data_IF_064612719236
#
_entry.id   IF_064612719236
#
_cell.length_a   1.000
_cell.length_b   1.000
_cell.length_c   1.000
_cell.angle_alpha   90.00
_cell.angle_beta   90.00
_cell.angle_gamma   90.00
#
_symmetry.space_group_name_H-M   'P 1'
#
loop_
_entity.id
_entity.type
_entity.pdbx_description
1 polymer ?
#
# COMPACT_ATOMS: atom_id res chain seq x y z
N UNK A 1 -35.16 -15.55 -31.47
CA UNK A 1 -34.37 -14.39 -31.23
C UNK A 1 -34.32 -13.43 -30.44
N UNK A 2 -35.21 -13.49 -29.24
CA UNK A 2 -35.48 -13.16 -27.90
C UNK A 2 -34.38 -13.43 -26.94
N UNK A 3 -33.75 -14.42 -27.07
CA UNK A 3 -32.96 -15.19 -25.77
C UNK A 3 -31.82 -14.78 -26.14
N UNK A 4 -31.03 -14.83 -27.57
CA UNK A 4 -29.76 -14.02 -27.64
C UNK A 4 -29.33 -13.07 -27.32
N UNK A 5 -30.52 -11.98 -27.47
CA UNK A 5 -30.02 -10.36 -26.92
C UNK A 5 -30.15 -10.48 -25.40
N UNK A 6 -30.74 -11.33 -24.82
CA UNK A 6 -30.68 -11.33 -23.33
C UNK A 6 -29.09 -11.83 -23.21
N UNK A 7 -28.39 -13.13 -23.43
CA UNK A 7 -27.16 -13.48 -23.40
C UNK A 7 -26.34 -12.94 -23.93
N UNK A 8 -26.71 -11.66 -24.56
CA UNK A 8 -25.32 -10.42 -24.75
C UNK A 8 -25.66 -9.78 -24.00
N UNK A 9 -26.50 -9.02 -23.28
CA UNK A 9 -26.54 -8.41 -22.22
C UNK A 9 -25.66 -8.81 -20.73
N UNK A 10 -26.08 -10.06 -20.69
CA UNK A 10 -24.94 -10.95 -19.55
C UNK A 10 -24.05 -11.07 -19.90
N UNK A 11 -23.90 -11.55 -21.25
CA UNK A 11 -22.31 -11.03 -21.42
C UNK A 11 -21.18 -10.14 -21.29
N UNK A 12 -22.40 -8.71 -21.84
CA UNK A 12 -22.18 -7.42 -21.33
C UNK A 12 -21.50 -6.97 -19.95
N UNK A 13 -22.62 -7.91 -19.25
CA UNK A 13 -22.50 -7.20 -17.49
C UNK A 13 -21.24 -8.13 -16.71
N UNK A 14 -20.80 -8.89 -17.17
CA UNK A 14 -20.18 -9.83 -16.79
C UNK A 14 -18.53 -9.48 -16.74
N UNK A 15 -18.05 -8.54 -17.51
CA UNK A 15 -17.10 -7.74 -18.26
C UNK A 15 -16.67 -6.55 -17.11
N UNK A 16 -18.18 -6.07 -16.54
CA UNK A 16 -17.65 -4.66 -15.55
C UNK A 16 -17.29 -5.11 -13.98
N UNK A 17 -17.22 -6.23 -13.59
CA UNK A 17 -17.32 -7.11 -12.50
C UNK A 17 -15.84 -7.89 -11.67
N UNK A 18 -14.73 -7.35 -12.24
CA UNK A 18 -13.27 -7.43 -11.84
C UNK A 18 -13.69 -5.68 -10.78
N UNK A 19 -12.81 -6.37 -9.61
CA UNK A 19 -12.60 -5.06 -8.72
C UNK A 19 -10.67 -5.22 -8.81
N UNK A 20 -10.11 -3.83 -8.98
CA UNK A 20 -8.52 -4.45 -9.12
C UNK A 20 -8.04 -4.31 -7.62
N UNK A 21 -7.48 -5.35 -7.41
CA UNK A 21 -7.10 -5.86 -5.79
C UNK A 21 -5.95 -5.33 -5.98
N UNK A 22 -5.60 -4.30 -4.61
CA UNK A 22 -4.55 -3.61 -4.41
C UNK A 22 -4.31 -4.54 -2.99
N UNK A 23 -2.27 -5.02 -3.31
CA UNK A 23 -1.94 -5.31 -1.97
C UNK A 23 -0.81 -4.52 -1.72
N UNK A 24 -0.71 -3.95 -0.38
CA UNK A 24 0.22 -3.00 0.12
C UNK A 24 0.95 -3.74 1.32
N UNK A 25 2.00 -4.30 1.30
CA UNK A 25 2.37 -4.58 2.01
C UNK A 25 3.52 -4.00 2.84
N UNK A 26 4.26 -3.94 3.64
CA UNK A 26 5.27 -3.18 4.34
C UNK A 26 6.00 -3.89 5.29
N UNK A 27 7.95 -4.09 5.80
CA UNK A 27 8.22 -4.74 6.28
C UNK A 27 9.43 -3.67 6.63
N UNK A 28 9.28 -4.01 8.34
CA UNK A 28 9.20 -2.97 9.53
C UNK A 28 9.85 -3.39 10.39
N UNK A 29 11.40 -3.18 10.21
CA UNK A 29 12.14 -3.52 11.25
C UNK A 29 12.11 -2.95 12.83
N UNK A 30 12.57 -4.15 14.14
CA UNK A 30 12.55 -3.39 15.44
C UNK A 30 13.10 -1.99 15.83
N UNK A 31 14.50 -2.55 15.22
CA UNK A 31 15.34 -1.48 15.20
C UNK A 31 15.04 0.07 14.68
N UNK A 32 14.63 -0.36 13.60
CA UNK A 32 14.14 0.78 12.70
C UNK A 32 13.40 1.88 13.62
N UNK A 33 12.28 1.17 14.22
CA UNK A 33 11.49 1.82 14.99
C UNK A 33 11.87 2.15 16.25
N UNK A 34 12.64 1.64 16.79
CA UNK A 34 13.48 2.00 18.39
C UNK A 34 14.55 3.21 17.97
N UNK A 35 15.13 3.13 16.86
CA UNK A 35 16.27 3.96 16.26
C UNK A 35 15.26 5.71 16.18
N UNK A 36 13.89 5.58 15.76
CA UNK A 36 12.94 6.73 15.38
C UNK A 36 12.90 7.26 16.55
N UNK A 37 11.86 6.37 17.68
CA UNK A 37 11.09 6.37 18.73
C UNK A 37 12.16 6.63 19.93
N UNK A 38 13.17 6.25 19.94
CA UNK A 38 14.50 6.54 21.70
C UNK A 38 15.17 7.49 21.28
N UNK A 39 16.01 7.51 20.17
CA UNK A 39 17.18 8.20 19.34
C UNK A 39 16.81 9.16 18.94
N UNK A 40 15.61 9.64 18.35
CA UNK A 40 14.97 10.72 17.35
C UNK A 40 15.68 10.67 16.10
N UNK A 41 16.20 9.55 15.73
CA UNK A 41 16.73 9.33 13.92
C UNK A 41 16.22 9.65 13.37
N UNK A 42 16.62 10.71 12.62
CA UNK A 42 15.68 11.24 11.07
C UNK A 42 16.59 10.43 9.68
N UNK A 43 15.51 10.20 8.64
CA UNK A 43 15.46 9.35 7.32
C UNK A 43 15.22 8.28 7.73
N UNK A 44 15.02 7.61 8.68
CA UNK A 44 14.92 6.24 8.54
C UNK A 44 13.50 5.88 8.23
N UNK A 45 13.84 4.33 7.00
CA UNK A 45 12.82 4.34 6.35
C UNK A 45 12.79 2.70 6.45
N UNK A 46 11.48 2.06 6.10
CA UNK A 46 11.08 0.85 5.84
C UNK A 46 10.50 0.31 4.46
N UNK A 47 11.15 -0.75 4.09
CA UNK A 47 10.58 -1.53 2.53
C UNK A 47 9.07 -1.67 2.64
N UNK A 48 8.63 -1.35 1.64
CA UNK A 48 6.92 -1.55 0.96
C UNK A 48 7.05 -2.04 0.09
N UNK A 49 5.80 -2.74 -0.20
CA UNK A 49 5.64 -3.29 -1.88
C UNK A 49 4.42 -3.06 -2.34
N UNK A 50 3.74 -3.09 -3.29
CA UNK A 50 2.67 -2.99 -4.07
C UNK A 50 1.89 -4.13 -4.92
N UNK A 51 1.47 -4.22 -4.58
CA UNK A 51 0.80 -5.54 -6.06
C UNK A 51 -0.87 -5.10 -6.30
N UNK A 52 -0.71 -4.55 -7.49
CA UNK A 52 -1.85 -4.07 -8.44
C UNK A 52 -2.18 -5.10 -9.23
N UNK A 53 -3.35 -5.72 -9.36
CA UNK A 53 -4.03 -6.63 -10.07
C UNK A 53 -4.31 -6.25 -11.78
N UNK A 54 -3.76 -6.37 -12.53
CA UNK A 54 -4.08 -6.39 -13.88
C UNK A 54 -4.16 -7.67 -14.61
N UNK A 55 -4.70 -7.05 -16.11
CA UNK A 55 -5.49 -8.41 -17.01
C UNK A 55 -4.73 -9.43 -17.87
N UNK A 56 -3.67 -8.90 -17.51
CA UNK A 56 -2.15 -10.02 -17.71
C UNK A 56 -1.02 -9.76 -17.61
N UNK A 57 0.45 -10.54 -17.61
CA UNK A 57 1.73 -9.75 -17.91
C UNK A 57 1.71 -9.38 -19.02
N UNK A 58 1.50 -9.80 -20.15
CA UNK A 58 1.91 -8.95 -21.32
C UNK A 58 1.39 -7.75 -21.22
N UNK A 59 0.36 -7.46 -20.93
CA UNK A 59 -0.76 -6.28 -20.48
C UNK A 59 0.05 -5.02 -19.23
N UNK A 60 0.66 -5.91 -18.62
CA UNK A 60 1.32 -5.36 -17.00
C UNK A 60 2.86 -4.55 -18.17
N UNK A 61 3.69 -5.50 -18.66
CA UNK A 61 4.64 -5.16 -18.99
C UNK A 61 4.54 -3.42 -20.33
N UNK A 62 3.59 -3.42 -20.73
CA UNK A 62 3.54 -2.44 -21.59
C UNK A 62 2.46 -1.72 -21.21
N UNK A 63 2.15 -1.51 -19.54
CA UNK A 63 1.70 -0.50 -19.44
C UNK A 63 2.17 -0.02 -17.96
N UNK A 64 3.34 -1.00 -17.81
CA UNK A 64 3.80 -0.82 -16.22
C UNK A 64 4.32 0.88 -15.74
N UNK A 65 4.60 1.42 -16.82
CA UNK A 65 5.38 3.09 -16.91
C UNK A 65 4.07 4.09 -16.51
N UNK A 66 2.93 3.51 -16.76
CA UNK A 66 1.84 4.60 -17.09
C UNK A 66 1.37 4.00 -15.71
N UNK A 67 1.52 3.10 -14.82
CA UNK A 67 1.07 2.51 -13.48
C UNK A 67 1.75 3.56 -12.59
N UNK A 68 3.36 3.17 -12.72
CA UNK A 68 4.03 4.17 -12.34
C UNK A 68 3.98 5.32 -12.17
N UNK A 69 3.95 6.02 -13.16
CA UNK A 69 3.85 7.26 -12.91
C UNK A 69 2.52 7.80 -12.19
N UNK A 70 1.48 6.99 -12.36
CA UNK A 70 0.47 7.49 -11.20
C UNK A 70 1.22 7.44 -9.71
N UNK A 71 1.87 6.70 -9.54
CA UNK A 71 2.12 6.05 -7.96
C UNK A 71 3.53 6.88 -7.60
N UNK A 72 3.89 7.03 -9.02
CA UNK A 72 5.73 7.97 -8.22
C UNK A 72 5.50 9.34 -7.51
N UNK A 73 4.50 9.81 -7.67
CA UNK A 73 4.14 10.69 -6.72
C UNK A 73 3.73 10.85 -5.66
N UNK A 74 2.95 9.65 -4.72
CA UNK A 74 2.70 9.25 -3.95
C UNK A 74 3.27 8.14 -3.07
N UNK A 75 4.48 7.81 -3.34
CA UNK A 75 5.37 6.93 -2.89
C UNK A 75 6.90 7.53 -3.06
N UNK A 76 8.02 7.23 -1.62
CA UNK A 76 8.91 7.91 -2.09
C UNK A 76 10.17 6.73 -2.49
N UNK A 77 10.62 6.66 -3.32
CA UNK A 77 11.60 5.75 -3.98
C UNK A 77 11.05 4.80 -4.90
N UNK A 78 9.92 4.72 -5.62
CA UNK A 78 8.89 4.06 -5.55
C UNK A 78 9.99 3.04 -7.19
N UNK A 79 10.43 1.80 -7.08
CA UNK A 79 10.81 1.24 -8.47
C UNK A 79 10.20 -0.20 -8.63
N UNK A 80 10.01 -0.30 -10.28
CA UNK A 80 8.97 -1.21 -10.79
C UNK A 80 9.81 -2.64 -10.99
N UNK A 81 8.78 -3.71 -10.44
CA UNK A 81 9.71 -4.91 -9.96
C UNK A 81 9.11 -5.35 -11.52
N UNK A 82 9.54 -6.61 -11.85
CA UNK A 82 9.28 -7.06 -12.97
C UNK A 82 7.85 -8.12 -12.59
N UNK A 83 6.84 -7.93 -13.49
CA UNK A 83 5.46 -8.31 -13.13
C UNK A 83 5.29 -9.58 -12.84
N UNK A 84 4.18 -10.43 -11.57
CA UNK A 84 4.41 -11.28 -11.51
C UNK A 84 3.13 -12.21 -11.91
N UNK A 85 3.15 -13.85 -11.96
CA UNK A 85 1.30 -13.81 -12.05
C UNK A 85 1.50 -15.38 -10.84
N UNK A 86 0.68 -15.05 -10.39
CA UNK A 86 0.15 -15.53 -9.15
C UNK A 86 -1.17 -16.90 -9.25
N UNK A 87 -1.19 -17.75 -9.34
CA UNK A 87 -2.26 -18.53 -10.14
C UNK A 87 -2.79 -18.21 -11.32
N UNK A 88 -3.77 -17.38 -11.61
CA UNK A 88 -4.61 -17.27 -12.47
C UNK A 88 -4.32 -15.62 -12.46
N UNK A 89 -4.16 -15.07 -11.12
CA UNK A 89 -3.61 -13.30 -11.35
C UNK A 89 -2.32 -12.99 -11.99
N UNK A 90 -2.53 -11.74 -12.68
CA UNK A 90 -1.26 -11.10 -12.49
C UNK A 90 -1.52 -10.04 -12.50
N UNK A 91 -0.15 -9.68 -11.74
CA UNK A 91 0.23 -8.11 -10.79
C UNK A 91 1.48 -7.57 -11.66
N UNK A 92 1.16 -5.86 -11.34
CA UNK A 92 1.94 -5.05 -11.41
C UNK A 92 2.87 -5.20 -10.02
N UNK A 93 3.86 -5.01 -9.77
CA UNK A 93 4.61 -5.22 -8.50
C UNK A 93 5.41 -3.98 -8.52
N UNK A 94 5.57 -3.16 -7.59
CA UNK A 94 6.60 -2.11 -6.80
C UNK A 94 6.89 -2.07 -5.77
N UNK A 95 8.17 -1.69 -5.79
CA UNK A 95 8.61 -1.66 -4.27
C UNK A 95 9.09 0.11 -4.00
N UNK A 96 9.01 0.63 -2.80
CA UNK A 96 8.89 1.46 -2.19
C UNK A 96 9.71 1.61 -0.63
N UNK A 97 9.63 3.27 -0.44
CA UNK A 97 10.18 3.12 1.02
C UNK A 97 9.03 3.70 1.83
N UNK A 98 8.77 3.02 2.80
CA UNK A 98 7.90 3.80 3.90
C UNK A 98 8.57 4.55 4.93
N UNK A 99 8.24 5.82 4.83
CA UNK A 99 9.17 6.69 5.68
C UNK A 99 8.08 6.52 7.38
N UNK A 100 9.52 6.55 8.45
CA UNK A 100 9.16 6.02 9.83
C UNK A 100 9.48 7.69 10.39
N UNK A 101 8.71 8.02 11.49
CA UNK A 101 8.63 9.68 11.90
C UNK A 101 8.80 9.33 13.34
N UNK A 102 9.38 10.60 14.13
CA UNK A 102 8.75 10.35 15.78
C UNK A 102 7.70 11.31 16.13
N UNK A 103 7.10 11.82 14.85
CA UNK A 103 6.15 12.86 15.25
C UNK A 103 5.00 12.69 13.99
N UNK A 104 3.73 12.92 13.71
CA UNK A 104 2.86 13.28 13.00
C UNK A 104 2.40 14.45 12.27
N UNK A 105 2.87 15.83 13.37
CA UNK A 105 1.83 16.74 12.99
C UNK A 105 2.35 17.67 11.56
N UNK A 106 3.73 16.90 10.79
CA UNK A 106 4.15 17.94 9.57
C UNK A 106 4.78 16.70 8.54
N UNK A 107 4.33 15.14 8.60
CA UNK A 107 4.78 14.63 8.07
C UNK A 107 3.88 14.60 6.54
N UNK A 108 3.02 15.05 6.27
CA UNK A 108 2.19 15.28 5.10
C UNK A 108 3.31 16.59 3.87
N UNK A 109 3.49 17.30 4.57
CA UNK A 109 4.03 18.68 4.20
C UNK A 109 5.89 17.97 3.76
N UNK A 110 6.70 17.01 4.72
CA UNK A 110 7.91 16.58 4.96
C UNK A 110 8.05 15.31 3.87
N UNK A 111 6.82 14.29 3.84
CA UNK A 111 7.12 13.72 2.48
C UNK A 111 6.23 13.29 1.52
N UNK A 112 6.57 12.85 0.04
CA UNK A 112 5.11 12.41 -0.88
C UNK A 112 4.61 11.23 -0.62
N UNK A 113 4.95 10.51 0.59
CA UNK A 113 4.61 9.14 0.60
C UNK A 113 2.69 9.28 0.93
N UNK A 114 2.06 8.39 0.45
CA UNK A 114 0.69 8.15 0.48
C UNK A 114 0.39 7.63 2.33
N UNK A 115 1.39 6.48 2.34
CA UNK A 115 1.94 5.73 4.29
C UNK A 115 3.03 6.27 4.68
N UNK A 116 2.83 6.13 6.04
CA UNK A 116 4.25 6.83 6.72
C UNK A 116 3.84 5.95 8.12
N UNK A 117 4.67 5.40 8.59
CA UNK A 117 4.78 4.95 9.82
C UNK A 117 5.13 5.83 11.00
N UNK A 118 4.72 6.43 12.23
CA UNK A 118 4.65 7.46 13.44
C UNK A 118 5.02 6.44 14.17
N UNK A 119 6.25 6.08 15.21
CA UNK A 119 7.51 5.19 15.63
C UNK A 119 7.20 6.35 17.22
N UNK A 120 6.80 6.42 18.53
CA UNK A 120 6.96 7.53 19.50
C UNK A 120 6.87 6.58 20.95
N UNK A 121 7.85 7.15 21.59
CA UNK A 121 7.86 6.47 22.99
C UNK A 121 6.05 6.77 23.90
N UNK A 122 6.12 5.47 24.29
CA UNK A 122 4.67 5.70 24.73
C UNK A 122 4.65 6.22 26.23
N UNK A 123 3.36 7.18 26.19
CA UNK A 123 3.38 7.92 27.38
C UNK A 123 2.63 7.14 28.56
N UNK A 124 2.05 6.07 27.68
CA UNK A 124 0.59 5.22 28.61
C UNK A 124 1.45 4.10 29.73
N UNK A 125 1.86 3.02 28.61
CA UNK A 125 2.25 1.66 29.04
C UNK A 125 3.75 1.55 28.87
N UNK A 126 4.56 2.44 28.46
CA UNK A 126 6.18 2.38 28.60
C UNK A 126 6.83 1.70 27.34
N UNK A 127 7.80 1.60 26.60
CA UNK A 127 8.06 1.40 25.32
C UNK A 127 7.67 2.08 24.36
N UNK A 128 7.07 1.57 22.95
CA UNK A 128 7.16 2.50 21.57
C UNK A 128 5.76 1.76 21.36
N UNK A 129 4.62 2.97 20.90
CA UNK A 129 3.76 3.43 20.00
C UNK A 129 4.06 3.45 18.96
N UNK A 130 3.32 2.79 17.71
CA UNK A 130 3.73 2.88 16.46
C UNK A 130 2.12 2.54 15.99
N UNK A 131 2.55 3.73 15.17
CA UNK A 131 1.34 4.00 14.18
C UNK A 131 1.00 4.02 12.85
N UNK A 132 0.98 3.53 12.00
CA UNK A 132 0.34 3.70 10.23
C UNK A 132 -0.21 4.84 9.79
N UNK A 133 0.19 5.95 9.47
CA UNK A 133 -0.63 6.98 8.90
C UNK A 133 -1.06 7.04 7.25
N UNK A 134 -2.42 7.23 6.89
CA UNK A 134 -2.58 6.90 5.61
C UNK A 134 -3.12 8.46 4.94
N UNK A 135 -2.48 9.11 4.40
CA UNK A 135 -2.98 10.53 3.29
C UNK A 135 -4.28 10.42 2.59
N UNK A 136 -5.24 10.43 3.01
CA UNK A 136 -6.75 10.43 2.55
C UNK A 136 -6.89 11.29 0.83
N UNK A 137 -5.54 12.25 0.80
CA UNK A 137 -5.89 12.90 -0.41
C UNK A 137 -5.02 12.21 -1.14
N UNK A 138 -3.59 11.91 -0.83
CA UNK A 138 -3.13 11.32 -1.86
C UNK A 138 -4.06 9.70 -2.28
N UNK A 139 -4.38 8.93 -1.10
CA UNK A 139 -5.02 7.92 -1.68
C UNK A 139 -6.02 8.20 -2.68
N UNK A 140 -6.71 9.26 -2.42
CA UNK A 140 -8.16 9.79 -3.22
C UNK A 140 -7.89 10.19 -4.80
N UNK A 141 -6.85 10.57 -4.83
CA UNK A 141 -5.70 10.77 -6.15
C UNK A 141 -5.28 9.33 -6.94
N UNK A 142 -4.87 8.68 -6.27
CA UNK A 142 -4.62 7.61 -7.36
C UNK A 142 -5.58 6.90 -7.10
N UNK A 143 -6.93 6.20 -6.54
CA UNK A 143 -7.97 6.12 -6.70
C UNK A 143 -8.83 6.52 -8.02
N UNK A 144 -8.83 7.84 -8.19
CA UNK A 144 -9.58 8.62 -9.41
C UNK A 144 -8.81 8.28 -10.58
N UNK A 145 -7.29 8.10 -10.83
CA UNK A 145 -6.06 7.92 -12.00
C UNK A 145 -6.12 6.82 -12.33
N UNK A 146 -6.70 5.61 -11.09
CA UNK A 146 -6.97 3.99 -11.98
C UNK A 146 -8.52 3.86 -11.78
N UNK A 147 -9.12 4.86 -11.84
CA UNK A 147 -10.99 4.57 -12.11
C UNK A 147 -10.14 5.15 -13.32
N UNK A 148 -10.36 6.55 -13.90
CA UNK A 148 -10.10 7.20 -15.34
C UNK A 148 -9.40 6.18 -15.95
N UNK A 149 -8.66 5.32 -15.33
CA UNK A 149 -8.05 4.24 -16.64
C UNK A 149 -8.79 3.34 -16.42
N UNK A 150 -8.96 2.49 -15.70
CA UNK A 150 -9.73 1.53 -15.82
C UNK A 150 -10.92 1.15 -15.92
N UNK A 151 -11.55 2.21 -15.42
CA UNK A 151 -13.66 2.22 -15.26
C UNK A 151 -13.39 1.64 -14.32
N UNK A 152 -12.38 1.33 -13.05
CA UNK A 152 -12.56 0.45 -11.99
C UNK A 152 -12.31 1.34 -10.43
N UNK A 153 -13.02 1.06 -9.34
CA UNK A 153 -12.33 1.53 -7.92
C UNK A 153 -11.53 0.64 -7.78
N UNK A 154 -10.41 1.05 -6.54
CA UNK A 154 -9.92 0.13 -5.47
C UNK A 154 -10.87 -0.50 -4.47
N UNK A 155 -11.80 -1.36 -4.04
CA UNK A 155 -12.55 -1.99 -3.50
C UNK A 155 -11.52 -2.26 -2.26
N UNK A 156 -11.43 -2.00 -1.07
CA UNK A 156 -10.96 -2.50 0.24
C UNK A 156 -11.73 -3.75 0.91
N UNK A 157 -12.25 -4.04 0.53
CA UNK A 157 -12.87 -5.24 0.61
C UNK A 157 -12.47 -6.28 0.03
N UNK A 158 -11.92 -6.16 -1.15
CA UNK A 158 -10.86 -7.06 -1.36
C UNK A 158 -9.32 -6.48 -1.26
N UNK A 159 -8.60 -5.63 -1.55
CA UNK A 159 -7.73 -4.78 -1.07
C UNK A 159 -7.13 -5.15 0.49
N UNK A 160 -5.74 -5.38 0.46
CA UNK A 160 -5.14 -5.89 1.47
C UNK A 160 -4.03 -4.79 1.75
N UNK A 161 -4.04 -4.43 3.21
CA UNK A 161 -2.85 -3.84 3.80
C UNK A 161 -2.05 -4.73 4.87
N UNK A 162 -0.76 -4.98 4.35
CA UNK A 162 0.18 -5.83 5.69
C UNK A 162 1.17 -5.26 6.11
N UNK A 163 1.12 -5.17 7.76
CA UNK A 163 2.43 -4.95 7.97
C UNK A 163 3.22 -6.09 8.56
N UNK A 164 4.34 -6.50 8.38
CA UNK A 164 5.66 -7.46 9.15
C UNK A 164 6.32 -7.08 9.17
N UNK A 165 6.41 -7.15 11.03
CA UNK A 165 7.12 -6.44 11.99
C UNK A 165 8.22 -7.74 11.84
N UNK A 166 9.70 -7.39 11.88
CA UNK A 166 10.77 -8.19 12.07
C UNK A 166 11.74 -7.63 12.41
N UNK A 167 12.43 -8.65 13.55
CA UNK A 167 12.86 -8.54 15.05
C UNK A 167 13.76 -9.04 14.27
N UNK A 168 15.17 -7.96 13.91
CA UNK A 168 16.12 -7.84 13.91
C UNK A 168 17.80 -7.42 15.20
N UNK A 169 17.17 -7.31 16.63
CA UNK A 169 17.46 -7.27 17.85
C UNK A 169 18.69 -7.87 18.11
N UNK A 170 18.00 -9.29 17.90
CA UNK A 170 18.65 -10.53 18.26
C UNK A 170 18.40 -10.83 19.95
N UNK A 171 17.14 -10.01 20.58
CA UNK A 171 16.48 -9.88 22.12
C UNK A 171 15.52 -10.10 21.54
N UNK A 172 14.52 -10.63 22.63
CA UNK A 172 13.21 -10.28 22.45
C UNK A 172 12.29 -9.70 23.62
N UNK A 173 11.20 -9.23 22.34
CA UNK A 173 10.46 -7.54 22.81
C UNK A 173 9.06 -8.26 22.66
N UNK A 174 8.07 -7.59 23.43
CA UNK A 174 6.62 -7.74 23.68
C UNK A 174 5.94 -6.52 22.83
N UNK A 175 4.94 -7.62 22.21
CA UNK A 175 4.37 -7.10 20.82
C UNK A 175 2.89 -6.84 21.33
N UNK A 176 2.06 -5.44 21.62
CA UNK A 176 1.09 -5.37 22.05
C UNK A 176 0.54 -4.78 20.81
N UNK A 177 -0.35 -5.45 20.20
CA UNK A 177 -1.37 -4.89 18.98
C UNK A 177 -2.54 -4.74 19.63
N UNK A 178 -2.92 -3.50 19.50
CA UNK A 178 -4.09 -2.50 20.06
C UNK A 178 -5.35 -2.38 20.12
N UNK A 179 -5.23 -2.14 18.14
CA UNK A 179 -6.39 -1.84 17.19
C UNK A 179 -5.59 -2.16 15.81
N UNK A 180 -6.71 -2.26 14.79
CA UNK A 180 -6.59 -1.53 13.36
C UNK A 180 -7.70 -1.12 12.99
N UNK A 181 -7.77 0.23 12.76
CA UNK A 181 -8.87 1.22 12.39
C UNK A 181 -8.56 1.55 11.07
N UNK A 182 -9.49 1.73 9.76
CA UNK A 182 -9.46 2.48 8.97
C UNK A 182 -10.42 4.06 9.18
N UNK A 183 -10.06 5.07 9.70
CA UNK A 183 -11.12 5.97 9.67
C UNK A 183 -11.53 6.03 7.97
N UNK A 184 -12.46 5.93 7.80
CA UNK A 184 -13.28 6.17 6.26
C UNK A 184 -13.57 7.57 6.20
#
# INVERSE_FOLDING_TARGET
MRITRYLIFILFLAFFLSACKLDLSSKITIGGINRVALSQEEGVTARGTIKLEVGSVAQCENESRFIASILENHFQELSIRPCEQIGMESYFVAAFQVPIFSSSKDWPERTNSMIVIKASRSTQMGGVDVDMLLNQARFRRINKAIEAKYFQDFDFSDSRIAVRLENDQLTYHDVLASNVFANG
#
